data_IF_975504427364
#
_entry.id   IF_975504427364
#
_cell.length_a   1.000
_cell.length_b   1.000
_cell.length_c   1.000
_cell.angle_alpha   90.00
_cell.angle_beta   90.00
_cell.angle_gamma   90.00
#
_symmetry.space_group_name_H-M   'P 1'
#
loop_
_entity.id
_entity.type
_entity.pdbx_description
1 polymer ?
#
# COMPACT_ATOMS: atom_id res chain seq x y z
N UNK A 1 5.85 0.30 -22.86
CA UNK A 1 6.76 -1.20 -23.28
C UNK A 1 6.66 -2.23 -21.87
N UNK A 2 5.94 -3.25 -21.86
CA UNK A 2 5.55 -4.19 -21.00
C UNK A 2 6.90 -5.12 -20.50
N UNK A 3 6.87 -4.92 -19.40
CA UNK A 3 8.36 -6.03 -18.92
C UNK A 3 8.35 -7.35 -19.24
N UNK A 4 6.91 -8.17 -19.58
CA UNK A 4 6.48 -8.78 -19.87
C UNK A 4 7.28 -9.19 -21.60
N UNK A 5 7.41 -8.13 -21.94
CA UNK A 5 8.51 -8.76 -24.07
C UNK A 5 9.75 -8.49 -23.37
N UNK A 6 10.17 -8.43 -22.11
CA UNK A 6 12.01 -8.38 -21.83
C UNK A 6 12.52 -9.76 -21.43
N UNK A 7 11.21 -10.85 -20.94
CA UNK A 7 11.99 -11.95 -20.12
C UNK A 7 10.55 -12.51 -20.30
N UNK A 8 10.66 -13.71 -21.67
CA UNK A 8 9.09 -14.27 -21.84
C UNK A 8 9.57 -15.69 -20.99
N UNK A 9 10.93 -16.18 -21.07
CA UNK A 9 10.89 -17.45 -19.88
C UNK A 9 10.42 -17.20 -18.99
N UNK A 10 10.25 -16.32 -17.98
CA UNK A 10 9.78 -16.13 -16.56
C UNK A 10 8.87 -16.43 -16.62
N UNK A 11 7.46 -15.69 -17.81
CA UNK A 11 6.27 -15.61 -17.37
C UNK A 11 6.11 -17.28 -18.18
N UNK A 12 6.73 -17.73 -18.73
CA UNK A 12 6.51 -18.70 -19.55
C UNK A 12 6.55 -20.38 -18.46
N UNK A 13 7.74 -19.96 -17.37
CA UNK A 13 7.69 -20.31 -16.31
C UNK A 13 6.67 -20.62 -14.99
N UNK A 14 6.12 -19.24 -14.36
CA UNK A 14 5.17 -19.57 -13.72
C UNK A 14 3.81 -19.56 -14.08
N UNK A 15 3.95 -19.77 -15.46
CA UNK A 15 1.96 -20.24 -16.52
C UNK A 15 1.89 -21.60 -15.85
N UNK A 16 2.95 -22.71 -15.75
CA UNK A 16 3.14 -23.76 -14.64
C UNK A 16 2.41 -23.85 -13.92
N UNK A 17 0.95 -24.08 -13.33
CA UNK A 17 0.61 -23.91 -11.95
C UNK A 17 1.30 -24.61 -10.59
N UNK A 18 2.40 -25.32 -11.05
CA UNK A 18 2.91 -26.08 -9.73
C UNK A 18 4.43 -25.83 -10.23
N UNK A 19 5.11 -25.56 -9.43
CA UNK A 19 6.44 -26.08 -8.99
C UNK A 19 7.30 -25.86 -8.00
N UNK A 20 8.35 -26.65 -7.39
CA UNK A 20 8.87 -26.66 -6.52
C UNK A 20 9.95 -25.93 -5.99
N UNK A 21 10.50 -26.09 -5.07
CA UNK A 21 11.62 -25.43 -4.83
C UNK A 21 12.78 -25.15 -5.01
N UNK A 22 13.25 -26.61 -5.67
CA UNK A 22 14.23 -27.11 -6.34
C UNK A 22 14.17 -26.53 -7.85
N UNK A 23 13.06 -26.69 -8.49
CA UNK A 23 12.43 -26.24 -9.45
C UNK A 23 12.77 -24.72 -9.81
N UNK A 24 12.49 -23.88 -9.12
CA UNK A 24 12.80 -22.43 -8.91
C UNK A 24 13.98 -22.24 -8.97
N UNK A 25 15.05 -22.42 -8.17
CA UNK A 25 16.40 -22.55 -7.48
C UNK A 25 17.21 -23.07 -9.10
N UNK A 26 16.95 -23.71 -9.73
CA UNK A 26 17.36 -24.29 -10.67
C UNK A 26 17.01 -23.41 -12.34
N UNK A 27 15.85 -22.62 -11.94
CA UNK A 27 15.69 -22.03 -12.98
C UNK A 27 16.37 -20.46 -12.68
N UNK A 28 16.57 -19.74 -11.58
CA UNK A 28 17.35 -18.93 -11.18
C UNK A 28 19.03 -18.81 -11.44
N UNK A 29 19.13 -20.12 -11.90
CA UNK A 29 20.29 -20.69 -12.04
C UNK A 29 20.36 -20.51 -14.11
N UNK A 30 19.62 -20.93 -14.64
CA UNK A 30 19.43 -20.71 -15.66
C UNK A 30 19.69 -19.21 -16.21
N UNK A 31 18.78 -18.59 -15.47
CA UNK A 31 18.55 -17.23 -15.75
C UNK A 31 19.79 -16.79 -15.62
N UNK A 32 20.63 -16.68 -14.38
CA UNK A 32 22.25 -16.00 -14.12
C UNK A 32 23.12 -16.43 -15.15
N UNK A 33 23.05 -17.70 -16.27
CA UNK A 33 23.55 -18.08 -16.82
C UNK A 33 23.02 -17.71 -18.56
N UNK A 34 22.00 -17.62 -18.65
CA UNK A 34 21.54 -17.04 -19.81
C UNK A 34 21.84 -15.96 -19.92
N UNK A 35 21.58 -14.68 -19.19
CA UNK A 35 22.16 -13.13 -19.28
C UNK A 35 23.38 -12.96 -18.47
N UNK A 36 23.91 -12.74 -19.64
CA UNK A 36 25.49 -11.93 -19.11
C UNK A 36 25.97 -10.73 -18.29
N UNK A 37 24.97 -9.66 -18.70
CA UNK A 37 24.98 -8.37 -17.96
C UNK A 37 24.31 -8.19 -16.63
N UNK A 38 24.85 -8.03 -15.35
CA UNK A 38 24.42 -7.65 -13.96
C UNK A 38 23.40 -6.85 -13.72
N UNK A 39 23.14 -5.91 -14.65
CA UNK A 39 22.13 -5.09 -14.40
C UNK A 39 20.73 -5.99 -15.30
N UNK A 40 20.61 -6.39 -16.40
CA UNK A 40 19.71 -7.27 -16.79
C UNK A 40 19.43 -8.44 -15.89
N UNK A 41 20.47 -9.43 -15.47
CA UNK A 41 20.34 -9.99 -13.77
C UNK A 41 19.55 -9.96 -12.67
N UNK A 42 19.96 -8.56 -12.43
CA UNK A 42 19.22 -7.99 -11.61
C UNK A 42 17.54 -7.79 -11.49
N UNK A 43 17.31 -6.37 -12.93
CA UNK A 43 15.72 -7.19 -13.24
C UNK A 43 15.54 -7.99 -13.84
N UNK A 44 16.25 -9.25 -14.30
CA UNK A 44 15.07 -10.82 -13.95
C UNK A 44 15.04 -11.07 -13.02
N UNK A 45 15.79 -11.31 -11.85
CA UNK A 45 15.60 -11.50 -10.49
C UNK A 45 14.52 -10.70 -9.81
N UNK A 46 14.80 -9.70 -10.02
CA UNK A 46 13.61 -8.60 -9.15
C UNK A 46 11.87 -9.23 -9.64
N UNK A 47 11.66 -9.55 -11.36
CA UNK A 47 10.64 -9.87 -11.92
C UNK A 47 10.62 -11.50 -11.32
N UNK A 48 11.46 -12.08 -11.34
CA UNK A 48 10.94 -13.43 -10.66
C UNK A 48 10.05 -13.58 -9.15
N UNK A 49 10.88 -12.62 -8.15
CA UNK A 49 10.40 -11.98 -7.40
C UNK A 49 8.95 -11.77 -7.14
N UNK A 50 8.56 -10.60 -8.03
CA UNK A 50 6.93 -10.04 -8.20
C UNK A 50 6.36 -11.18 -8.61
N UNK A 51 6.68 -11.93 -9.75
CA UNK A 51 5.57 -13.00 -10.04
C UNK A 51 5.61 -14.30 -9.26
N UNK A 52 6.88 -15.03 -8.43
CA UNK A 52 6.31 -14.82 -7.26
C UNK A 52 5.07 -14.59 -6.09
N UNK A 53 4.94 -13.23 -5.61
CA UNK A 53 4.81 -12.88 -5.13
C UNK A 53 3.14 -12.71 -6.01
N UNK A 54 2.82 -12.44 -6.90
CA UNK A 54 1.88 -12.91 -7.82
C UNK A 54 1.16 -13.95 -7.97
N UNK A 55 1.62 -15.13 -7.58
CA UNK A 55 1.14 -16.53 -7.28
C UNK A 55 0.87 -17.30 -6.08
N UNK A 56 1.72 -16.65 -5.08
CA UNK A 56 0.85 -16.58 -3.88
C UNK A 56 -0.20 -15.65 -3.44
N UNK A 57 -0.27 -14.71 -4.38
CA UNK A 57 -1.58 -14.08 -3.81
C UNK A 57 -2.88 -14.73 -4.25
N UNK A 58 -2.46 -15.11 -5.84
CA UNK A 58 -3.55 -15.92 -6.75
C UNK A 58 -3.84 -17.25 -6.01
N UNK A 59 -2.78 -18.04 -5.11
CA UNK A 59 -3.12 -18.98 -4.50
C UNK A 59 -3.81 -19.06 -3.42
N UNK A 60 -3.49 -17.75 -3.04
CA UNK A 60 -4.21 -17.70 -1.49
C UNK A 60 -5.91 -17.06 -1.68
N UNK A 61 -5.90 -16.68 -2.78
CA UNK A 61 -7.40 -16.17 -3.36
C UNK A 61 -8.45 -17.69 -3.62
N UNK A 62 -7.76 -18.45 -4.10
CA UNK A 62 -8.24 -20.17 -4.59
C UNK A 62 -8.54 -21.15 -3.36
N UNK A 63 -8.22 -20.49 -2.58
CA UNK A 63 -8.07 -21.08 -0.96
C UNK A 63 -9.12 -20.64 -0.18
N UNK A 64 -9.46 -19.37 -0.44
CA UNK A 64 -10.68 -18.28 -0.06
C UNK A 64 -12.20 -19.44 -0.57
N UNK A 65 -11.92 -19.65 -1.86
CA UNK A 65 -13.20 -20.33 -2.47
C UNK A 65 -13.57 -21.88 -1.59
N UNK A 66 -13.07 -22.84 -1.20
CA UNK A 66 -13.04 -23.62 -0.89
C UNK A 66 -13.53 -24.00 0.49
N UNK A 67 -13.85 -22.54 1.31
CA UNK A 67 -14.70 -22.83 2.60
C UNK A 67 -16.15 -21.57 2.61
N UNK A 68 -17.21 -22.87 2.22
CA UNK A 68 -18.57 -22.34 2.94
C UNK A 68 -19.13 -21.67 1.46
N UNK A 69 -19.63 -22.94 0.63
CA UNK A 69 -20.92 -23.06 0.01
C UNK A 69 -22.06 -23.20 0.99
N UNK A 70 -22.64 -22.15 2.06
CA UNK A 70 -23.72 -22.22 2.45
C UNK A 70 -24.70 -21.63 1.59
N UNK A 71 -25.67 -22.17 1.10
CA UNK A 71 -26.76 -21.44 0.20
C UNK A 71 -27.52 -20.74 1.07
N UNK A 72 -27.33 -19.46 0.28
CA UNK A 72 -28.24 -17.68 0.44
C UNK A 72 -28.96 -18.12 -0.67
N UNK A 73 -30.28 -18.61 0.11
CA UNK A 73 -31.72 -18.11 -0.60
C UNK A 73 -31.65 -16.71 -0.79
N UNK A 74 -31.87 -16.74 -2.43
CA UNK A 74 -32.50 -15.21 -3.21
C UNK A 74 -34.15 -14.40 -2.63
N UNK A 75 -33.45 -13.81 -1.13
CA UNK A 75 -34.58 -13.21 -0.81
C UNK A 75 -34.77 -11.89 -1.26
N UNK A 76 -35.80 -11.78 -2.15
CA UNK A 76 -35.73 -10.50 -2.78
C UNK A 76 -35.96 -9.30 -1.99
N UNK A 77 -34.57 -8.20 -2.25
CA UNK A 77 -34.45 -7.06 -1.20
C UNK A 77 -36.08 -6.37 -1.54
N UNK A 78 -36.83 -6.25 -0.96
CA UNK A 78 -38.30 -5.12 -0.68
C UNK A 78 -37.09 -3.27 -0.84
N UNK A 79 -37.30 -2.73 -0.99
CA UNK A 79 -36.88 -1.25 -1.26
C UNK A 79 -37.11 -0.89 0.74
N UNK A 80 -35.26 -1.10 0.87
CA UNK A 80 -35.64 -0.03 2.07
C UNK A 80 -34.63 1.29 1.95
N UNK A 81 -35.36 2.38 2.83
CA UNK A 81 -35.21 3.77 2.61
C UNK A 81 -33.51 4.16 2.83
N UNK A 82 -33.20 4.49 1.90
CA UNK A 82 -31.49 4.91 2.09
C UNK A 82 -31.67 5.57 3.37
N UNK A 83 -31.14 4.94 3.98
CA UNK A 83 -30.14 5.52 5.34
C UNK A 83 -28.85 6.24 5.14
N UNK A 84 -28.72 7.71 4.83
CA UNK A 84 -27.32 7.78 4.44
C UNK A 84 -26.25 7.78 6.09
N UNK A 85 -25.83 6.79 5.98
CA UNK A 85 -25.03 6.99 7.26
C UNK A 85 -23.51 7.42 6.13
N UNK A 86 -23.39 8.81 6.73
CA UNK A 86 -22.61 9.36 6.74
C UNK A 86 -21.41 8.51 6.19
N UNK A 87 -20.41 8.51 5.31
CA UNK A 87 -19.37 8.40 5.02
C UNK A 87 -18.05 8.38 6.13
N UNK A 88 -17.94 9.48 7.18
CA UNK A 88 -17.30 9.62 8.50
C UNK A 88 -16.85 8.90 9.33
N UNK A 89 -18.05 8.00 9.32
CA UNK A 89 -18.59 6.86 10.49
C UNK A 89 -17.90 5.59 10.03
N UNK A 90 -18.15 5.32 9.00
CA UNK A 90 -17.41 4.27 8.53
C UNK A 90 -15.91 3.80 8.78
N UNK A 91 -15.41 4.98 8.34
CA UNK A 91 -14.02 5.32 8.72
C UNK A 91 -13.13 5.51 9.97
N UNK A 92 -14.06 5.99 11.23
CA UNK A 92 -13.35 6.48 12.18
C UNK A 92 -13.92 4.42 12.57
N UNK A 93 -14.47 3.69 12.17
CA UNK A 93 -14.59 2.11 13.10
C UNK A 93 -13.64 1.10 12.09
N UNK A 94 -13.34 1.60 11.12
CA UNK A 94 -11.78 0.77 10.58
C UNK A 94 -10.36 1.12 11.60
N UNK A 95 -10.49 2.35 11.83
CA UNK A 95 -9.27 2.92 12.36
C UNK A 95 -9.30 2.63 13.92
N UNK A 96 -10.35 2.74 14.65
CA UNK A 96 -10.48 1.83 15.90
C UNK A 96 -10.21 -0.10 16.18
N UNK A 97 -10.51 -0.35 15.32
CA UNK A 97 -10.18 -1.56 14.48
C UNK A 97 -8.69 -2.32 14.34
N UNK A 98 -7.91 -1.15 13.88
CA UNK A 98 -6.34 -1.09 13.15
C UNK A 98 -5.24 -0.99 14.56
N UNK A 99 -5.94 0.19 15.20
CA UNK A 99 -5.17 0.07 16.61
C UNK A 99 -5.74 -0.60 18.10
N UNK A 100 -6.46 -0.79 17.87
CA UNK A 100 -6.63 -2.26 18.92
C UNK A 100 -5.84 -3.17 18.70
N UNK A 101 -6.01 -3.95 17.50
CA UNK A 101 -4.53 -5.34 17.35
C UNK A 101 -3.15 -4.32 17.71
N UNK A 102 -2.80 -3.16 17.31
CA UNK A 102 -1.74 -3.38 17.63
C UNK A 102 -1.35 -2.90 19.35
N UNK A 103 -2.13 -2.24 19.49
CA UNK A 103 -2.53 -2.42 21.39
C UNK A 103 -2.46 -3.61 21.97
N UNK A 104 -3.05 -4.63 21.61
CA UNK A 104 -2.93 -6.10 21.87
C UNK A 104 -1.58 -6.51 21.59
N UNK A 105 -0.94 -6.50 20.91
CA UNK A 105 0.38 -7.03 20.59
C UNK A 105 1.50 -6.51 21.46
N UNK A 106 1.37 -4.94 21.38
CA UNK A 106 2.23 -4.35 22.87
C UNK A 106 2.05 -4.57 23.72
N UNK A 107 1.17 -5.32 24.51
CA UNK A 107 0.91 -5.95 25.82
C UNK A 107 1.58 -6.73 26.40
N UNK A 108 2.24 -7.48 25.31
CA UNK A 108 3.18 -8.86 25.65
C UNK A 108 4.40 -8.76 24.83
N UNK A 109 4.73 -7.63 24.85
CA UNK A 109 6.17 -7.25 24.43
C UNK A 109 6.92 -6.49 25.40
N UNK A 110 8.72 -6.43 25.63
CA UNK A 110 9.51 -5.40 26.37
C UNK A 110 9.35 -4.18 25.56
N UNK A 111 9.56 -3.22 26.49
CA UNK A 111 9.47 -2.15 26.81
C UNK A 111 10.31 -1.24 25.20
N UNK A 112 11.69 -2.22 25.34
CA UNK A 112 12.71 -1.67 23.88
C UNK A 112 11.46 -2.09 22.69
N UNK A 113 10.78 -3.27 22.52
CA UNK A 113 10.19 -3.43 21.09
C UNK A 113 8.99 -2.92 21.23
N UNK A 114 8.15 -2.24 22.28
CA UNK A 114 7.32 -1.49 22.34
C UNK A 114 7.95 0.28 21.83
N UNK A 115 8.94 0.18 22.57
CA UNK A 115 9.90 1.68 21.89
C UNK A 115 9.97 1.52 19.89
N UNK A 116 10.32 0.52 19.66
CA UNK A 116 10.70 0.35 18.38
C UNK A 116 9.24 0.34 17.33
N UNK A 117 8.48 -0.37 17.74
CA UNK A 117 7.34 -0.04 17.10
C UNK A 117 6.46 1.80 17.30
N UNK A 118 6.55 2.28 18.17
CA UNK A 118 5.89 3.32 18.48
C UNK A 118 7.13 4.38 17.99
N UNK A 119 8.24 4.08 17.35
CA UNK A 119 9.50 5.12 17.13
C UNK A 119 9.55 6.39 18.10
N UNK A 120 9.97 5.81 19.52
CA UNK A 120 10.26 6.29 20.79
C UNK A 120 11.72 6.46 21.31
N UNK A 121 12.49 7.18 21.63
CA UNK A 121 13.53 6.55 21.98
C UNK A 121 13.10 6.25 23.78
N UNK A 122 13.66 5.09 23.74
CA UNK A 122 13.95 4.53 24.94
C UNK A 122 14.29 5.46 26.35
N UNK A 123 15.45 5.96 26.05
CA UNK A 123 15.10 6.74 27.35
C UNK A 123 14.36 7.56 27.71
N UNK A 124 13.64 8.11 26.37
CA UNK A 124 12.68 9.06 26.84
C UNK A 124 11.28 8.47 26.93
N UNK A 125 10.74 6.90 26.84
CA UNK A 125 9.60 6.37 27.31
C UNK A 125 10.45 6.18 28.66
N UNK A 126 11.51 5.36 29.15
CA UNK A 126 11.93 5.20 30.64
C UNK A 126 11.49 6.68 31.99
N UNK A 127 11.79 8.04 31.17
CA UNK A 127 11.51 8.89 31.57
C UNK A 127 10.00 9.59 32.07
N UNK A 128 9.16 9.24 31.01
CA UNK A 128 7.40 9.09 30.78
C UNK A 128 7.02 8.27 31.93
N UNK A 129 7.66 6.79 32.04
CA UNK A 129 7.38 5.57 32.99
C UNK A 129 7.88 6.19 34.24
N UNK A 130 8.61 7.39 34.46
CA UNK A 130 9.17 7.27 36.03
C UNK A 130 8.36 8.93 36.51
N UNK A 131 7.91 9.57 35.44
CA UNK A 131 6.64 10.82 35.79
C UNK A 131 5.25 9.40 35.90
N UNK A 132 5.10 8.58 35.24
CA UNK A 132 3.89 8.03 36.03
C UNK A 132 3.99 6.95 37.21
N UNK A 133 5.39 7.78 38.48
CA UNK A 133 5.51 6.38 38.67
C UNK A 133 6.01 4.94 38.89
N UNK A 134 6.49 4.36 37.79
CA UNK A 134 6.65 3.20 36.84
C UNK A 134 8.07 3.01 36.98
N UNK A 135 9.20 1.75 37.50
CA UNK A 135 9.96 2.05 37.73
C UNK A 135 10.33 0.69 36.66
N UNK A 136 10.60 0.75 35.68
CA UNK A 136 10.85 -0.67 35.17
C UNK A 136 12.42 -0.74 34.49
N UNK A 137 13.19 -1.64 34.01
CA UNK A 137 13.92 -1.93 33.57
C UNK A 137 14.01 -1.85 32.06
N UNK A 138 15.07 -1.47 30.98
CA UNK A 138 14.79 -1.43 29.15
C UNK A 138 14.03 -2.53 28.74
N UNK A 139 14.36 -3.99 29.68
CA UNK A 139 14.20 -5.35 28.89
C UNK A 139 12.74 -5.72 29.75
N UNK A 140 12.34 -5.64 30.50
CA UNK A 140 10.84 -5.60 31.94
C UNK A 140 9.55 -5.52 30.69
N UNK A 141 8.86 -6.22 30.78
CA UNK A 141 7.37 -6.48 30.40
C UNK A 141 6.62 -5.39 31.20
N UNK A 142 5.87 -4.63 30.72
CA UNK A 142 4.69 -3.77 31.07
C UNK A 142 3.71 -4.87 32.02
N UNK A 143 3.48 -4.39 33.42
CA UNK A 143 2.00 -4.67 33.45
C UNK A 143 1.06 -4.55 33.13
N UNK A 144 -0.69 -5.19 33.14
CA UNK A 144 -1.72 -5.11 32.96
C UNK A 144 -2.23 -3.37 33.10
N UNK A 145 -2.04 -2.86 34.74
CA UNK A 145 -2.17 -1.56 34.91
C UNK A 145 -1.24 -0.74 34.59
N UNK A 146 0.03 -1.02 34.58
CA UNK A 146 1.20 0.09 33.80
C UNK A 146 0.62 0.31 32.75
N UNK A 147 0.10 -0.86 31.84
CA UNK A 147 0.05 -0.50 30.52
C UNK A 147 -1.24 0.49 30.18
N UNK A 148 -2.37 0.20 31.03
CA UNK A 148 -3.54 1.42 30.74
C UNK A 148 -3.08 2.44 31.25
N UNK A 149 -2.43 3.13 31.92
CA UNK A 149 -1.22 4.33 32.56
C UNK A 149 -0.72 5.14 31.10
N UNK A 150 -0.16 3.75 30.35
CA UNK A 150 0.66 4.72 29.47
C UNK A 150 -0.08 4.37 27.93
N UNK A 151 -1.24 3.85 28.05
CA UNK A 151 -2.30 3.40 26.59
C UNK A 151 -2.38 4.69 26.27
N UNK A 152 -2.33 5.83 27.03
CA UNK A 152 -3.31 7.47 26.55
C UNK A 152 -2.21 7.46 25.79
N UNK A 153 -0.97 7.59 25.64
CA UNK A 153 0.63 8.26 25.89
C UNK A 153 0.64 7.12 24.14
N UNK A 154 0.53 6.22 23.99
CA UNK A 154 0.84 4.83 23.02
C UNK A 154 -0.14 5.51 21.77
N UNK A 155 -1.45 5.36 22.17
CA UNK A 155 -2.48 5.83 21.45
C UNK A 155 -2.05 7.31 20.70
N UNK A 156 -1.98 8.31 21.54
CA UNK A 156 -1.54 9.55 20.53
C UNK A 156 -0.11 9.68 19.65
N UNK A 157 0.56 8.88 20.01
CA UNK A 157 2.21 8.14 19.21
C UNK A 157 1.42 7.90 18.13
N UNK A 158 0.59 6.70 18.21
CA UNK A 158 0.25 6.18 17.06
C UNK A 158 -0.10 6.86 16.18
N UNK A 159 -1.57 7.89 16.91
CA UNK A 159 -2.32 8.50 15.84
C UNK A 159 -1.33 9.70 15.21
N UNK A 160 -0.55 10.17 15.65
CA UNK A 160 0.34 11.11 15.25
C UNK A 160 1.22 10.58 13.81
N UNK A 161 2.02 9.24 14.10
CA UNK A 161 2.57 8.46 13.05
C UNK A 161 1.87 8.21 11.89
N UNK A 162 0.40 7.77 12.40
CA UNK A 162 -0.53 7.75 11.02
C UNK A 162 -0.79 8.95 10.49
N UNK A 163 -0.69 10.23 10.94
CA UNK A 163 -1.08 11.44 10.14
C UNK A 163 0.39 11.65 9.33
N UNK A 164 1.46 11.48 9.86
CA UNK A 164 3.08 11.35 9.28
C UNK A 164 2.71 10.48 7.83
N UNK A 165 2.92 9.14 7.83
CA UNK A 165 2.38 8.29 7.07
C UNK A 165 1.43 8.90 6.19
N UNK A 166 0.22 8.99 6.51
CA UNK A 166 -0.60 9.68 5.28
C UNK A 166 -0.40 10.75 4.91
N UNK A 167 0.76 11.99 5.20
CA UNK A 167 1.29 12.94 4.63
C UNK A 167 2.36 12.33 3.47
N UNK A 168 3.27 11.52 3.77
CA UNK A 168 4.16 11.77 2.95
C UNK A 168 3.48 10.70 1.93
N UNK A 169 2.67 9.90 2.29
CA UNK A 169 1.77 8.87 1.00
C UNK A 169 1.08 10.06 0.09
N UNK A 170 0.47 11.32 0.72
CA UNK A 170 0.05 11.96 -0.12
C UNK A 170 1.06 12.68 -0.96
N UNK A 171 2.44 13.44 -0.52
CA UNK A 171 3.59 14.15 -1.30
C UNK A 171 4.00 13.10 -2.05
N UNK A 172 4.06 11.85 -2.35
CA UNK A 172 4.72 10.69 -3.11
C UNK A 172 3.39 10.60 -4.33
N UNK A 173 2.48 10.65 -3.66
CA UNK A 173 1.38 10.54 -4.99
C UNK A 173 1.05 12.15 -5.62
N UNK A 174 1.78 13.35 -4.99
CA UNK A 174 1.61 14.02 -6.08
C UNK A 174 3.30 14.46 -6.92
N UNK A 175 3.68 13.51 -6.12
CA UNK A 175 5.51 13.80 -6.98
C UNK A 175 5.26 12.80 -8.30
N UNK A 176 4.25 12.01 -8.15
CA UNK A 176 3.86 11.07 -9.07
C UNK A 176 3.04 11.91 -10.50
N UNK A 177 2.27 12.55 -10.16
CA UNK A 177 1.29 13.46 -10.51
C UNK A 177 1.91 14.31 -11.64
N UNK A 178 2.73 14.92 -10.76
CA UNK A 178 3.84 15.68 -11.15
C UNK A 178 5.10 15.51 -12.47
N UNK A 179 4.87 14.45 -11.95
CA UNK A 179 5.45 13.40 -13.50
C UNK A 179 4.67 12.89 -14.54
N UNK A 180 3.98 12.84 -14.45
CA UNK A 180 2.26 13.11 -15.23
C UNK A 180 2.41 14.48 -16.21
N UNK A 181 3.58 15.30 -16.50
CA UNK A 181 3.10 16.07 -17.54
C UNK A 181 2.44 15.24 -18.67
N UNK A 182 1.23 16.46 -19.05
CA UNK A 182 -0.07 15.82 -20.36
C UNK A 182 1.02 15.14 -21.27
N UNK A 183 1.81 14.74 -21.88
CA UNK A 183 1.89 14.71 -23.09
C UNK A 183 0.73 14.82 -23.72
N UNK A 184 1.23 16.29 -24.97
CA UNK A 184 0.48 16.90 -25.41
C UNK A 184 -0.14 16.05 -26.14
N UNK A 185 -1.35 15.52 -26.21
CA UNK A 185 -2.16 14.46 -27.81
C UNK A 185 -2.08 15.55 -28.49
N UNK A 186 -0.83 15.54 -29.47
CA UNK A 186 -1.16 15.82 -30.97
C UNK A 186 -2.28 15.62 -31.58
N UNK A 187 -2.96 14.90 -31.72
CA UNK A 187 -4.23 13.96 -32.30
C UNK A 187 -5.53 15.17 -31.92
N UNK A 188 -5.64 15.79 -30.81
CA UNK A 188 -6.67 16.63 -30.68
C UNK A 188 -6.83 17.97 -31.69
N UNK A 189 -7.41 18.01 -32.39
CA UNK A 189 -7.63 19.09 -33.19
C UNK A 189 -7.69 20.58 -32.78
N UNK A 190 -6.95 21.16 -32.84
CA UNK A 190 -6.40 22.82 -32.53
C UNK A 190 -7.71 23.73 -33.05
N UNK A 191 -7.48 24.51 -31.87
CA UNK A 191 -8.34 25.81 -32.53
C UNK A 191 -8.17 26.14 -33.65
N UNK A 192 -6.92 25.98 -34.36
CA UNK A 192 -6.65 26.66 -35.44
C UNK A 192 -7.12 25.50 -37.00
N UNK A 193 -7.26 24.17 -36.73
CA UNK A 193 -7.61 22.93 -37.16
C UNK A 193 -9.55 23.32 -37.41
N UNK A 194 -9.94 23.42 -36.84
CA UNK A 194 -11.19 23.89 -36.72
C UNK A 194 -11.66 25.44 -37.29
N UNK A 195 -10.50 26.24 -37.10
CA UNK A 195 -11.02 27.51 -38.13
C UNK A 195 -10.63 26.89 -39.57
N UNK A 196 -9.54 25.93 -40.01
CA UNK A 196 -9.66 25.95 -41.60
C UNK A 196 -10.83 25.36 -42.12
N UNK A 197 -11.10 24.37 -41.16
CA UNK A 197 -12.52 23.40 -41.61
C UNK A 197 -13.49 24.49 -41.80
N UNK A 198 -14.14 25.30 -41.17
CA UNK A 198 -15.07 25.64 -41.12
C UNK A 198 -15.47 26.51 -42.18
N UNK A 199 -14.53 27.16 -43.34
CA UNK A 199 -15.00 28.12 -44.51
C UNK A 199 -15.43 29.54 -43.83
N UNK A 200 -14.91 29.99 -42.04
CA UNK A 200 -15.71 31.13 -41.84
C UNK A 200 -14.46 32.38 -41.98
N UNK A 201 -14.57 33.02 -42.77
CA UNK A 201 -13.23 34.26 -41.99
C UNK A 201 -13.95 35.47 -41.25
N UNK A 202 -13.67 34.66 -39.84
CA UNK A 202 -13.88 35.77 -38.75
C UNK A 202 -12.42 36.11 -38.49
N UNK A 203 -13.02 37.49 -38.67
CA UNK A 203 -11.82 38.49 -38.18
C UNK A 203 -10.70 38.28 -36.69
N UNK A 204 -10.01 38.16 -36.72
CA UNK A 204 -9.03 37.46 -35.53
C UNK A 204 -8.75 39.08 -35.03
N UNK A 205 -9.14 39.70 -33.96
CA UNK A 205 -9.12 40.97 -33.41
C UNK A 205 -7.91 40.46 -31.99
N UNK A 206 -6.81 41.04 -32.29
CA UNK A 206 -5.44 40.67 -31.27
C UNK A 206 -5.53 41.88 -30.41
N UNK A 207 -6.26 41.42 -29.21
CA UNK A 207 -6.55 42.45 -27.57
C UNK A 207 -5.10 42.45 -26.89
N UNK A 208 -3.78 43.46 -27.32
CA UNK A 208 -3.01 43.88 -26.57
C UNK A 208 -3.14 44.39 -25.17
N UNK A 209 -2.59 43.89 -24.14
CA UNK A 209 -2.54 44.09 -22.97
C UNK A 209 -1.44 45.02 -23.15
N UNK A 210 -1.85 46.90 -22.60
CA UNK A 210 -0.79 47.55 -22.03
C UNK A 210 0.07 47.35 -20.87
#
# INVERSE_FOLDING_TARGET
MSLITNFPEIHDFFCKNTFDNNELNKFIEKIKTIYSDKQIQKSALEFIKLELFKFLIESESENVSNSKKEKLEYVPLKKVKKITISTKEKLKLEKEKSQSIILEKLKEENINIICKEVDIKTSYFITLLKQQNITKAVDSKLNQTEFEIIKHILVSKLDRLERINKEETKLLRDRNKKKKIRSLDFDKETVYTKISNNKGIGKIIYIRKK
#
